data_IF_054289411703
#
_entry.id   IF_054289411703
#
_cell.length_a   1.000
_cell.length_b   1.000
_cell.length_c   1.000
_cell.angle_alpha   90.00
_cell.angle_beta   90.00
_cell.angle_gamma   90.00
#
_symmetry.space_group_name_H-M   'P 1'
#
loop_
_entity.id
_entity.type
_entity.pdbx_description
1 polymer ?
#
# COMPACT_ATOMS: atom_id res chain seq x y z
N UNK A 1 -4.93 9.76 1.21
CA UNK A 1 -4.62 8.85 1.68
C UNK A 1 -5.67 8.49 3.05
N UNK A 2 -5.71 9.93 3.50
CA UNK A 2 -6.89 8.92 4.99
C UNK A 2 -8.05 8.62 3.92
N UNK A 3 -8.55 9.14 3.37
CA UNK A 3 -10.37 8.39 1.98
C UNK A 3 -9.51 6.86 1.93
N UNK A 4 -8.64 6.33 1.60
CA UNK A 4 -8.47 5.44 1.29
C UNK A 4 -8.50 4.07 2.21
N UNK A 5 -7.62 4.47 4.13
CA UNK A 5 -7.77 3.83 4.79
C UNK A 5 -9.05 3.89 5.24
N UNK A 6 -9.89 5.06 5.00
CA UNK A 6 -10.87 4.84 5.85
C UNK A 6 -12.32 4.53 4.83
N UNK A 7 -12.07 3.36 3.85
CA UNK A 7 -13.32 3.42 2.36
C UNK A 7 -13.81 1.99 3.49
N UNK A 8 -14.94 2.19 2.75
CA UNK A 8 -16.20 1.21 3.72
C UNK A 8 -15.91 -0.57 3.53
N UNK A 9 -15.88 -1.35 3.82
CA UNK A 9 -15.80 -2.49 4.08
C UNK A 9 -16.43 -3.16 2.84
N UNK A 10 -17.64 -2.89 2.39
CA UNK A 10 -18.09 -3.29 1.10
C UNK A 10 -17.03 -2.96 0.18
N UNK A 11 -16.41 -1.90 -0.31
CA UNK A 11 -15.93 -1.46 -1.24
C UNK A 11 -14.50 -2.50 -1.22
N UNK A 12 -13.69 -2.66 -0.23
CA UNK A 12 -12.94 -3.76 -0.23
C UNK A 12 -12.84 -4.92 -0.45
N UNK A 13 -14.52 -5.63 -0.45
CA UNK A 13 -14.90 -6.81 -0.62
C UNK A 13 -15.32 -6.60 -2.21
N UNK A 14 -15.47 -5.83 -2.54
CA UNK A 14 -15.90 -5.78 -4.28
C UNK A 14 -14.41 -5.59 -4.86
N UNK A 15 -13.17 -5.06 -4.19
CA UNK A 15 -11.77 -5.21 -4.81
C UNK A 15 -11.25 -6.50 -5.01
N UNK A 16 -12.04 -7.42 -3.78
CA UNK A 16 -11.48 -8.57 -3.74
C UNK A 16 -12.53 -9.80 -4.96
N UNK A 17 -13.62 -9.26 -5.08
CA UNK A 17 -14.39 -10.20 -5.97
C UNK A 17 -13.46 -9.59 -7.36
N UNK A 18 -13.31 -8.32 -7.96
CA UNK A 18 -12.63 -7.95 -8.96
C UNK A 18 -10.97 -8.92 -9.21
N UNK A 19 -10.70 -9.36 -8.19
CA UNK A 19 -9.56 -10.38 -8.49
C UNK A 19 -9.69 -11.77 -7.97
N UNK A 20 -10.50 -12.08 -8.37
CA UNK A 20 -10.94 -13.22 -8.38
C UNK A 20 -10.92 -14.05 -6.88
N UNK A 21 -11.55 -13.61 -6.09
CA UNK A 21 -11.09 -13.59 -4.12
C UNK A 21 -9.98 -13.36 -3.44
N UNK A 22 -8.70 -13.03 -4.16
CA UNK A 22 -7.55 -12.77 -4.20
C UNK A 22 -7.68 -11.36 -2.87
N UNK A 23 -6.75 -11.40 -2.05
CA UNK A 23 -6.86 -10.46 -0.87
C UNK A 23 -5.99 -10.57 -0.90
N UNK A 24 -5.14 -8.94 -1.17
CA UNK A 24 -4.07 -8.26 -1.28
C UNK A 24 -3.80 -8.23 0.14
N UNK A 25 -2.29 -8.17 0.51
CA UNK A 25 -2.07 -7.79 1.98
C UNK A 25 -2.36 -5.90 2.30
N UNK A 26 -2.49 -5.86 3.17
CA UNK A 26 -2.62 -4.30 3.55
C UNK A 26 -1.52 -3.48 3.79
N UNK A 27 -1.60 -2.36 3.14
CA UNK A 27 -0.48 -1.47 2.53
C UNK A 27 0.00 -1.01 4.04
N UNK A 28 1.28 -1.56 4.28
CA UNK A 28 2.04 -0.64 5.42
C UNK A 28 2.23 1.02 5.27
N UNK A 29 2.55 1.46 5.87
CA UNK A 29 3.36 3.34 6.01
C UNK A 29 3.88 3.52 5.09
N UNK A 30 4.86 2.74 4.73
CA UNK A 30 5.95 3.18 3.06
C UNK A 30 4.83 2.80 1.57
N UNK A 31 4.16 1.78 2.04
CA UNK A 31 3.33 1.52 1.00
C UNK A 31 2.16 2.86 0.57
N UNK A 32 1.22 3.08 1.71
CA UNK A 32 0.59 4.27 1.63
C UNK A 32 1.39 5.60 1.07
N UNK A 33 2.67 5.65 1.58
CA UNK A 33 3.32 6.86 1.11
C UNK A 33 3.63 7.01 -0.16
N UNK A 34 4.19 5.86 -0.68
CA UNK A 34 4.04 5.37 -1.98
C UNK A 34 3.26 5.80 -3.36
N UNK A 35 2.00 5.33 -2.92
CA UNK A 35 1.31 5.03 -3.28
C UNK A 35 0.47 6.87 -3.23
N UNK A 36 1.13 7.90 -2.45
CA UNK A 36 0.11 9.06 -2.72
C UNK A 36 1.42 9.97 -3.71
N UNK A 37 2.54 9.34 -3.68
CA UNK A 37 3.58 10.38 -4.44
C UNK A 37 3.35 9.35 -6.09
N UNK A 38 2.88 8.09 -5.69
CA UNK A 38 2.64 7.99 -7.64
C UNK A 38 1.98 8.50 -7.79
N UNK A 39 0.56 8.98 -7.59
CA UNK A 39 -0.59 9.43 -8.25
C UNK A 39 0.40 11.10 -8.42
N UNK A 40 1.07 12.09 -7.52
CA UNK A 40 1.95 12.83 -7.33
C UNK A 40 2.17 12.85 -8.93
N UNK A 41 3.54 11.89 -8.71
CA UNK A 41 4.50 11.45 -9.88
C UNK A 41 3.69 11.30 -11.57
N UNK A 42 2.59 10.62 -11.05
CA UNK A 42 2.06 10.20 -12.39
C UNK A 42 1.53 11.41 -13.56
N UNK A 43 1.46 12.91 -12.47
CA UNK A 43 1.12 14.24 -13.56
C UNK A 43 2.86 14.59 -14.36
N UNK A 44 3.69 13.88 -13.85
CA UNK A 44 5.11 14.24 -14.03
C UNK A 44 5.83 13.25 -14.89
N UNK A 45 5.24 12.28 -14.81
CA UNK A 45 6.04 10.80 -15.61
C UNK A 45 4.99 10.42 -16.27
N UNK A 46 5.12 10.82 -17.64
CA UNK A 46 4.14 10.34 -18.92
C UNK A 46 3.94 8.79 -18.89
N UNK A 47 4.90 8.16 -18.32
CA UNK A 47 5.11 6.61 -18.19
C UNK A 47 5.32 6.32 -16.82
N UNK A 48 4.23 5.50 -16.26
CA UNK A 48 4.53 4.89 -15.06
C UNK A 48 5.03 4.01 -14.59
N UNK A 49 6.49 4.28 -14.63
CA UNK A 49 7.75 3.99 -13.98
C UNK A 49 7.92 3.53 -12.48
N UNK A 50 7.44 2.60 -12.46
CA UNK A 50 7.10 1.91 -10.84
C UNK A 50 8.09 2.13 -10.01
N UNK A 51 9.62 1.92 -10.70
CA UNK A 51 11.24 1.47 -10.33
C UNK A 51 11.43 3.16 -9.86
N UNK A 52 10.91 4.00 -10.90
CA UNK A 52 11.50 5.13 -10.69
C UNK A 52 10.64 5.85 -9.08
N UNK A 53 9.60 5.75 -9.08
CA UNK A 53 8.61 5.96 -8.11
C UNK A 53 9.02 5.64 -6.65
N UNK A 54 9.23 4.38 -6.36
CA UNK A 54 9.86 3.49 -5.53
C UNK A 54 11.34 4.09 -5.29
N UNK A 55 11.76 4.36 -6.18
CA UNK A 55 13.89 4.87 -5.49
C UNK A 55 13.40 6.38 -5.42
N UNK A 56 12.26 7.63 -5.75
CA UNK A 56 12.28 8.44 -5.15
C UNK A 56 12.04 8.23 -4.26
N UNK A 57 10.65 7.70 -3.79
CA UNK A 57 9.90 7.59 -2.27
C UNK A 57 10.92 7.01 -0.95
N UNK A 58 11.60 6.25 -1.54
CA UNK A 58 12.30 5.62 -0.89
C UNK A 58 13.41 6.45 -0.57
N UNK A 59 14.27 7.07 -1.19
CA UNK A 59 15.10 8.34 -0.75
C UNK A 59 14.53 9.66 0.29
N UNK A 60 12.95 10.02 -0.37
CA UNK A 60 12.30 11.10 0.34
C UNK A 60 11.70 10.42 1.53
N UNK A 61 11.31 9.47 1.83
CA UNK A 61 10.86 9.31 3.37
C UNK A 61 11.80 9.28 4.06
N UNK A 62 12.95 9.08 4.00
CA UNK A 62 14.18 9.27 5.73
C UNK A 62 13.90 10.92 5.76
N UNK A 63 14.18 11.91 4.85
CA UNK A 63 13.83 13.21 4.71
C UNK A 63 12.51 13.87 5.17
N UNK A 64 11.77 12.86 5.27
CA UNK A 64 10.12 13.43 5.65
C UNK A 64 10.18 13.91 7.12
N UNK A 65 9.41 14.64 7.59
CA UNK A 65 8.99 15.18 8.58
C UNK A 65 8.85 14.21 10.11
N UNK A 66 9.17 13.90 11.13
CA UNK A 66 8.84 13.20 11.89
C UNK A 66 7.10 13.19 11.46
N UNK A 67 6.36 13.81 11.85
CA UNK A 67 5.08 14.24 11.49
C UNK A 67 4.22 13.57 11.00
N UNK A 68 5.15 13.69 9.39
CA UNK A 68 4.31 12.88 8.50
C UNK A 68 4.32 11.69 8.36
N UNK A 69 5.78 11.23 8.87
CA UNK A 69 6.22 9.19 8.90
C UNK A 69 4.99 9.37 10.00
N UNK A 70 4.68 9.93 11.59
CA UNK A 70 3.50 9.38 12.60
C UNK A 70 2.45 9.45 11.18
N UNK A 71 1.75 10.20 10.87
CA UNK A 71 0.45 9.99 10.50
C UNK A 71 0.22 9.09 9.40
N UNK A 72 1.67 8.41 8.60
CA UNK A 72 1.20 7.25 7.86
C UNK A 72 0.99 5.79 8.66
N UNK A 73 2.26 5.95 10.14
CA UNK A 73 2.58 5.04 10.39
C UNK A 73 0.58 4.73 11.31
N UNK A 74 -0.22 6.07 11.61
CA UNK A 74 -1.49 5.82 11.61
C UNK A 74 -2.42 5.15 10.56
N UNK A 75 -1.97 5.71 10.08
CA UNK A 75 -2.92 5.23 8.13
C UNK A 75 -2.57 3.97 8.44
N UNK A 76 -1.41 3.36 8.83
CA UNK A 76 -1.10 1.95 8.45
C UNK A 76 -1.69 0.91 9.75
N UNK A 77 -1.82 1.63 10.97
CA UNK A 77 -2.74 1.27 11.54
C UNK A 77 -4.15 0.40 11.36
N UNK A 78 -4.51 2.18 10.84
CA UNK A 78 -5.88 2.12 10.59
C UNK A 78 -6.33 1.20 9.50
N UNK A 79 -5.30 0.85 8.49
CA UNK A 79 -5.38 0.01 7.16
C UNK A 79 -5.54 -1.60 8.01
N UNK A 80 -4.57 -1.08 8.30
CA UNK A 80 -4.30 -2.80 9.29
C UNK A 80 -5.63 -3.53 9.83
N UNK A 81 -6.64 -2.25 10.62
CA UNK A 81 -7.65 -3.02 11.01
C UNK A 81 -8.82 -3.04 10.43
N UNK A 82 -8.66 -2.60 9.66
CA UNK A 82 -10.13 -2.02 8.47
C UNK A 82 -9.77 -2.85 7.59
N UNK A 83 -8.71 -3.33 7.36
CA UNK A 83 -8.65 -4.81 6.68
C UNK A 83 -8.99 -5.80 7.25
N UNK A 84 -9.03 -6.29 8.13
CA UNK A 84 -8.88 -7.30 9.44
C UNK A 84 -10.70 -7.09 9.57
N UNK A 85 -11.24 -6.34 9.43
CA UNK A 85 -12.78 -6.45 9.69
C UNK A 85 -13.47 -6.80 8.47
N UNK A 86 -12.36 -6.21 7.64
CA UNK A 86 -13.73 -6.44 5.85
C UNK A 86 -12.84 -8.34 5.49
N UNK A 87 -11.85 -8.27 6.61
CA UNK A 87 -11.39 -9.93 5.53
C UNK A 87 -11.22 -10.66 7.01
N UNK A 88 -12.14 -11.50 8.12
CA UNK A 88 -11.94 -12.02 8.91
C UNK A 88 -10.76 -13.00 9.10
N UNK A 89 -11.58 -13.99 8.18
CA UNK A 89 -10.67 -15.00 7.45
C UNK A 89 -9.36 -14.71 6.37
N UNK A 90 -8.42 -13.60 6.40
CA UNK A 90 -7.37 -13.25 5.79
C UNK A 90 -6.06 -13.73 6.32
N UNK A 91 -5.15 -15.05 6.45
CA UNK A 91 -4.21 -15.49 7.14
C UNK A 91 -3.31 -15.03 5.95
N UNK A 92 -2.22 -14.60 6.07
CA UNK A 92 -0.67 -14.15 5.75
C UNK A 92 -0.50 -15.87 5.50
N UNK A 93 -0.68 -16.17 4.31
CA UNK A 93 0.52 -17.19 3.89
C UNK A 93 1.90 -16.68 2.99
N UNK A 94 2.53 -16.89 3.70
CA UNK A 94 4.06 -16.19 2.14
C UNK A 94 4.32 -17.63 1.63
N UNK A 95 3.47 -17.62 0.19
CA UNK A 95 3.87 -18.23 -1.21
C UNK A 95 5.01 -18.94 -1.03
N UNK A 96 5.54 -19.76 -1.12
CA UNK A 96 7.29 -20.16 -1.30
C UNK A 96 7.83 -20.16 -2.42
N UNK A 97 7.60 -19.17 -3.01
CA UNK A 97 8.28 -18.09 -4.00
C UNK A 97 9.51 -19.08 -3.98
N UNK A 98 10.26 -19.86 -5.07
CA UNK A 98 11.56 -20.28 -5.09
C UNK A 98 12.15 -19.20 -5.12
N UNK A 99 13.16 -18.79 -4.40
CA UNK A 99 14.42 -17.77 -4.51
C UNK A 99 15.19 -17.87 -5.69
N UNK A 100 14.09 -17.36 -7.13
CA UNK A 100 15.23 -16.86 -7.94
C UNK A 100 15.82 -15.37 -7.74
N UNK A 101 16.50 -15.63 -7.32
CA UNK A 101 17.81 -14.36 -6.84
C UNK A 101 18.36 -13.70 -8.19
N UNK A 102 17.24 -12.39 -8.02
CA UNK A 102 17.84 -12.17 -9.62
C UNK A 102 19.03 -11.22 -9.11
N UNK A 103 20.89 -11.82 -9.88
CA UNK A 103 21.47 -11.45 -9.85
C UNK A 103 22.22 -10.47 -10.40
#
# INVERSE_FOLDING_TARGET
MEEWVNRPASVRRTEVEKRKGYVTRPMNSFMLYRSAYAERTKQWCLQNNHQVVSSVSGESWPLEPPEIREQYNDYAKIERINHQNAHPDYKFSPSKASTAARK
#
